data_IF_310528164382
#
_entry.id   IF_310528164382
#
_cell.length_a   1.000
_cell.length_b   1.000
_cell.length_c   1.000
_cell.angle_alpha   90.00
_cell.angle_beta   90.00
_cell.angle_gamma   90.00
#
_symmetry.space_group_name_H-M   'P 1'
#
loop_
_entity.id
_entity.type
_entity.pdbx_description
1 polymer ?
#
# COMPACT_ATOMS: atom_id res chain seq x y z
N UNK A 1 2.87 0.93 14.02
CA UNK A 1 2.20 1.03 13.23
C UNK A 1 2.79 0.34 11.40
N UNK A 2 3.02 1.58 10.78
CA UNK A 2 4.47 1.15 9.65
C UNK A 2 5.80 2.21 9.93
N UNK A 3 6.88 1.16 10.23
CA UNK A 3 7.89 2.06 10.36
C UNK A 3 8.73 2.24 9.09
N UNK A 4 8.00 2.84 8.04
CA UNK A 4 8.65 2.99 6.60
C UNK A 4 9.68 4.04 7.20
N UNK A 5 11.15 3.87 6.34
CA UNK A 5 12.56 4.79 6.34
C UNK A 5 12.02 5.79 5.30
N UNK A 6 11.16 5.81 4.23
CA UNK A 6 10.99 5.60 2.78
C UNK A 6 9.63 6.02 2.61
N UNK A 7 9.19 7.35 1.84
CA UNK A 7 7.59 7.02 0.91
C UNK A 7 7.71 5.65 0.54
N UNK A 8 8.60 4.98 -0.44
CA UNK A 8 8.45 4.13 -1.13
C UNK A 8 8.32 2.82 -0.27
N UNK A 9 8.99 2.73 1.07
CA UNK A 9 8.80 1.67 2.14
C UNK A 9 7.48 1.94 2.66
N UNK A 10 6.88 2.92 3.34
CA UNK A 10 5.92 3.22 3.94
C UNK A 10 4.61 2.69 2.68
N UNK A 11 4.23 2.95 1.95
CA UNK A 11 3.70 2.17 0.86
C UNK A 11 3.57 1.00 0.35
N UNK A 12 4.80 0.57 0.67
CA UNK A 12 4.75 -0.93 0.32
C UNK A 12 4.30 -1.43 1.93
N UNK A 13 4.32 -1.35 3.22
CA UNK A 13 3.97 -1.35 4.27
C UNK A 13 2.61 -1.42 4.28
N UNK A 14 1.94 -0.04 4.03
CA UNK A 14 0.34 -0.19 3.76
C UNK A 14 0.00 -0.70 3.01
N UNK A 15 0.50 -1.15 1.77
CA UNK A 15 0.01 -2.33 0.97
C UNK A 15 0.13 -3.98 0.88
N UNK A 16 0.94 -3.87 2.02
CA UNK A 16 1.00 -5.07 2.43
C UNK A 16 -0.15 -5.60 3.69
N UNK A 17 -0.41 -4.42 4.38
CA UNK A 17 -1.87 -4.80 5.30
C UNK A 17 -3.12 -4.37 4.04
N UNK A 18 -3.47 -3.29 3.63
CA UNK A 18 -4.20 -2.60 2.60
C UNK A 18 -4.61 -3.50 1.27
N UNK A 19 -3.80 -4.00 0.64
CA UNK A 19 -3.07 -4.75 -0.63
C UNK A 19 -3.13 -3.45 -1.32
N UNK A 20 -3.65 -3.75 -2.89
CA UNK A 20 -2.99 -2.93 -3.85
C UNK A 20 -3.58 -1.29 -4.11
N UNK A 21 -2.97 -0.02 -4.93
CA UNK A 21 -3.43 0.93 -4.41
C UNK A 21 -4.54 0.84 -5.64
N UNK A 22 -5.83 1.37 -5.35
CA UNK A 22 -6.74 1.13 -6.34
C UNK A 22 -6.29 2.41 -7.62
N UNK A 23 -6.63 1.70 -8.90
CA UNK A 23 -6.09 2.51 -10.25
C UNK A 23 -6.99 3.96 -10.56
N UNK A 24 -8.09 3.95 -9.67
CA UNK A 24 -8.77 5.16 -9.49
C UNK A 24 -8.24 6.48 -8.74
N UNK A 25 -7.40 5.91 -7.76
CA UNK A 25 -6.61 6.55 -6.70
C UNK A 25 -5.69 6.91 -7.54
N UNK A 26 -4.59 5.91 -8.12
CA UNK A 26 -3.61 6.01 -9.28
C UNK A 26 -3.85 7.23 -10.10
N UNK A 27 -4.56 7.55 -11.20
CA UNK A 27 -5.14 8.31 -11.87
C UNK A 27 -5.14 9.65 -11.35
N UNK A 28 -5.41 9.84 -10.12
CA UNK A 28 -5.49 11.37 -9.53
C UNK A 28 -4.32 11.79 -8.67
N UNK A 29 -3.35 10.65 -8.73
CA UNK A 29 -1.94 11.33 -8.34
C UNK A 29 -0.93 12.16 -9.05
N UNK A 30 -0.10 12.55 -9.01
CA UNK A 30 0.53 13.49 -9.66
C UNK A 30 2.27 12.81 -9.39
N UNK A 31 2.30 11.67 -8.43
CA UNK A 31 3.30 10.97 -7.91
C UNK A 31 3.22 9.80 -8.34
N UNK A 32 2.22 9.43 -8.96
CA UNK A 32 2.72 7.71 -9.20
C UNK A 32 3.12 6.98 -9.86
N UNK A 33 3.48 7.31 -11.18
CA UNK A 33 5.47 7.24 -11.79
C UNK A 33 6.63 7.24 -11.19
N UNK A 34 6.61 7.38 -9.63
CA UNK A 34 7.68 7.52 -8.91
C UNK A 34 7.47 5.94 -8.19
N UNK A 35 6.45 5.72 -7.96
CA UNK A 35 6.53 4.12 -7.15
C UNK A 35 5.75 3.16 -7.96
N UNK A 36 5.20 3.56 -8.80
CA UNK A 36 4.14 2.24 -9.71
C UNK A 36 4.88 2.74 -11.26
N UNK A 37 4.95 1.39 -11.79
CA UNK A 37 5.06 1.01 -13.42
C UNK A 37 3.68 0.56 -14.42
N UNK A 38 3.46 0.89 -15.56
CA UNK A 38 2.62 0.05 -16.02
C UNK A 38 3.56 -1.16 -16.70
N UNK A 39 2.62 -2.52 -17.15
CA UNK A 39 3.51 -3.52 -17.75
C UNK A 39 4.45 -3.08 -18.85
N UNK A 40 3.40 -2.10 -19.74
CA UNK A 40 4.50 -1.64 -21.39
C UNK A 40 5.52 -0.51 -20.94
N UNK A 41 5.87 0.16 -19.68
CA UNK A 41 6.15 0.94 -18.90
C UNK A 41 8.20 -0.07 -18.93
N UNK A 42 7.48 -0.93 -18.21
CA UNK A 42 8.53 -2.23 -17.68
C UNK A 42 9.20 -2.94 -18.79
N UNK A 43 8.60 -3.28 -19.97
CA UNK A 43 9.23 -3.58 -21.15
C UNK A 43 10.12 -2.78 -21.98
N UNK A 44 9.75 -1.51 -22.37
CA UNK A 44 10.35 -0.59 -22.94
C UNK A 44 11.82 -0.22 -22.62
N UNK A 45 11.91 0.02 -20.50
CA UNK A 45 12.81 -0.15 -20.13
C UNK A 45 13.91 -0.89 -20.52
N UNK A 46 13.83 -2.18 -20.88
CA UNK A 46 14.49 -3.14 -20.93
C UNK A 46 15.24 -3.18 -22.78
N UNK A 47 14.91 -2.45 -23.43
CA UNK A 47 15.26 -2.29 -24.79
C UNK A 47 16.33 -1.32 -25.58
N UNK A 48 16.73 -0.38 -24.38
CA UNK A 48 17.15 0.76 -24.66
C UNK A 48 18.77 0.51 -25.39
N UNK A 49 18.95 0.37 -26.64
CA UNK A 49 20.54 0.80 -26.83
C UNK A 49 20.04 1.88 -27.22
N UNK A 50 21.00 3.07 -26.74
CA UNK A 50 21.95 3.63 -27.04
C UNK A 50 21.10 5.37 -27.34
N UNK A 51 20.16 6.11 -27.39
CA UNK A 51 20.33 7.43 -27.24
C UNK A 51 19.62 7.96 -25.94
N UNK A 52 20.49 8.88 -25.25
CA UNK A 52 20.28 10.00 -24.61
C UNK A 52 19.50 11.18 -24.75
N UNK A 53 19.11 11.62 -25.39
CA UNK A 53 18.65 12.66 -26.12
C UNK A 53 16.96 13.17 -25.54
N UNK A 54 16.22 11.78 -24.66
CA UNK A 54 14.73 12.11 -23.89
C UNK A 54 14.47 12.18 -22.89
N UNK A 55 16.26 12.44 -21.89
CA UNK A 55 15.93 12.76 -20.61
C UNK A 55 15.09 14.04 -20.39
N UNK A 56 13.28 13.84 -20.35
CA UNK A 56 12.65 15.13 -19.79
C UNK A 56 10.97 15.20 -20.13
N UNK A 57 10.72 14.07 -19.95
CA UNK A 57 8.89 14.51 -19.53
C UNK A 57 8.83 13.54 -18.77
N UNK A 58 8.39 13.10 -17.40
CA UNK A 58 7.96 12.25 -16.50
C UNK A 58 6.28 11.76 -16.91
N UNK A 59 6.78 10.54 -18.08
CA UNK A 59 5.17 10.27 -18.60
C UNK A 59 4.41 9.58 -17.53
N UNK A 60 3.22 10.53 -17.43
CA UNK A 60 2.05 10.26 -16.91
C UNK A 60 1.83 8.60 -16.81
N UNK A 61 1.29 8.02 -15.83
CA UNK A 61 0.92 6.29 -15.57
C UNK A 61 0.29 6.22 -16.13
N UNK A 62 0.12 5.31 -17.21
CA UNK A 62 -0.76 4.97 -18.11
C UNK A 62 -1.51 3.74 -17.28
N UNK A 63 -2.56 3.62 -16.66
CA UNK A 63 -3.36 2.81 -15.65
C UNK A 63 -4.39 3.03 -16.80
N UNK A 64 -4.66 2.74 -17.51
CA UNK A 64 -5.49 2.24 -18.79
C UNK A 64 -6.01 1.03 -19.26
N UNK A 65 -4.83 0.84 -19.59
CA UNK A 65 -4.87 -0.34 -20.67
C UNK A 65 -3.84 -1.72 -20.31
N UNK A 66 -3.35 -1.18 -19.39
CA UNK A 66 -1.94 -1.91 -18.82
C UNK A 66 -2.48 -2.56 -17.20
N UNK A 67 -1.55 -3.79 -16.41
CA UNK A 67 -1.05 -4.12 -15.04
C UNK A 67 -0.49 -2.64 -14.79
N UNK A 68 -0.43 -2.41 -13.53
CA UNK A 68 0.10 -1.67 -13.04
C UNK A 68 1.03 -2.39 -11.88
N UNK A 69 2.28 -2.59 -11.91
CA UNK A 69 3.15 -3.03 -10.37
C UNK A 69 3.10 -1.73 -9.89
N UNK A 70 3.65 -2.03 -8.41
CA UNK A 70 4.04 -1.36 -7.55
C UNK A 70 5.84 -1.63 -7.80
N UNK A 71 6.98 -0.92 -7.61
CA UNK A 71 7.97 -0.82 -7.74
C UNK A 71 8.74 -0.48 -6.43
N UNK A 72 9.08 -1.67 -5.82
CA UNK A 72 9.41 -1.54 -4.20
C UNK A 72 11.01 -1.14 -4.63
N UNK A 73 11.50 -0.12 -4.00
CA UNK A 73 12.95 0.22 -3.74
C UNK A 73 13.56 -0.37 -2.28
N UNK A 74 14.53 -1.54 -2.75
CA UNK A 74 15.26 -2.37 -1.64
C UNK A 74 16.52 -1.98 -1.85
N UNK A 75 17.04 -1.91 -0.66
CA UNK A 75 19.04 -1.86 -0.76
C UNK A 75 19.28 -3.44 -0.37
N UNK A 76 20.24 -3.59 -1.44
CA UNK A 76 20.76 -5.04 -1.14
C UNK A 76 21.61 -5.27 -0.16
N UNK A 77 21.61 -6.32 0.89
CA UNK A 77 22.21 -6.25 1.58
C UNK A 77 24.27 -6.29 1.70
N UNK A 78 23.38 -7.20 0.26
CA UNK A 78 25.85 -7.24 0.15
C UNK A 78 25.84 -6.32 -0.80
N UNK A 79 25.27 -5.94 -2.08
CA UNK A 79 26.24 -4.83 -3.24
C UNK A 79 25.47 -3.90 -2.47
N UNK A 80 24.94 -3.21 -1.50
CA UNK A 80 24.55 -1.85 -0.87
C UNK A 80 24.51 -0.84 -2.03
N UNK A 81 23.54 -1.54 -3.29
CA UNK A 81 23.04 -1.11 -4.31
C UNK A 81 21.89 -1.09 -3.83
N UNK A 82 20.79 -0.17 -4.27
CA UNK A 82 19.56 0.62 -4.17
C UNK A 82 18.46 -0.71 -5.94
N UNK A 83 17.67 -1.84 -5.55
CA UNK A 83 17.50 -2.18 -6.53
C UNK A 83 15.50 -2.44 -6.71
N UNK A 84 15.47 -1.92 -7.60
CA UNK A 84 13.87 -1.63 -7.91
C UNK A 84 13.30 -3.53 -8.16
N UNK A 85 12.25 -3.36 -7.13
CA UNK A 85 11.29 -5.00 -7.52
C UNK A 85 10.01 -4.45 -8.19
N UNK A 86 9.62 -5.35 -9.17
CA UNK A 86 8.21 -5.10 -9.25
C UNK A 86 7.54 -6.42 -8.11
N UNK A 87 6.39 -5.46 -7.60
CA UNK A 87 5.54 -6.18 -6.85
C UNK A 87 4.49 -6.47 -7.46
N UNK A 88 3.70 -7.89 -7.12
CA UNK A 88 2.56 -7.69 -7.37
C UNK A 88 1.54 -8.15 -6.09
N UNK A 89 0.23 -7.40 -5.50
CA UNK A 89 -0.60 -7.39 -4.69
C UNK A 89 -2.16 -7.77 -4.93
N UNK A 90 -2.31 -9.29 -4.04
CA UNK A 90 -3.38 -9.85 -4.22
C UNK A 90 -4.78 -8.61 -3.87
N UNK A 91 -5.82 -8.68 -4.60
CA UNK A 91 -6.76 -8.17 -4.25
C UNK A 91 -7.88 -8.08 -2.87
N UNK A 92 -6.96 -9.16 -2.28
CA UNK A 92 -7.94 -9.62 -1.31
C UNK A 92 -7.71 -8.58 0.74
N UNK A 93 -8.08 -7.50 0.40
CA UNK A 93 -7.26 -6.43 0.97
C UNK A 93 -8.14 -5.83 2.63
N UNK A 94 -9.26 -6.33 2.64
CA UNK A 94 -10.50 -6.23 4.01
C UNK A 94 -10.53 -6.91 4.89
N UNK A 95 -10.24 -8.72 4.60
CA UNK A 95 -10.46 -9.42 5.41
C UNK A 95 -8.86 -10.09 6.21
N UNK A 96 -7.74 -9.77 5.57
CA UNK A 96 -6.29 -10.09 5.82
C UNK A 96 -5.97 -9.08 6.54
N UNK A 97 -6.20 -7.09 6.22
CA UNK A 97 -5.93 -6.53 7.22
C UNK A 97 -6.10 -6.99 8.88
N UNK A 98 -7.68 -7.23 8.92
CA UNK A 98 -8.01 -7.27 10.17
C UNK A 98 -7.42 -7.82 10.70
N UNK A 99 -7.36 -9.30 10.07
CA UNK A 99 -6.47 -10.48 10.94
C UNK A 99 -5.43 -10.17 11.38
N UNK A 100 -4.62 -9.26 10.51
CA UNK A 100 -3.32 -9.27 10.68
C UNK A 100 -2.69 -8.40 11.74
N UNK A 101 -4.04 -7.02 12.25
CA UNK A 101 -3.92 -6.20 13.17
C UNK A 101 -4.39 -7.17 14.44
N UNK A 102 -5.59 -8.03 14.18
CA UNK A 102 -5.98 -8.95 15.38
C UNK A 102 -4.55 -9.69 16.02
N UNK A 103 -3.80 -10.71 14.86
CA UNK A 103 -2.73 -11.33 15.22
C UNK A 103 -1.77 -10.61 16.11
N UNK A 104 -1.11 -9.01 15.56
CA UNK A 104 -0.68 -8.37 16.59
C UNK A 104 -1.04 -7.64 17.52
N UNK A 105 -2.43 -7.56 17.95
CA UNK A 105 -3.15 -6.93 19.28
C UNK A 105 -3.04 -7.95 20.32
N UNK A 106 -3.25 -9.31 19.35
CA UNK A 106 -3.58 -10.65 20.81
C UNK A 106 -2.29 -10.79 21.49
N UNK A 107 -2.48 -10.81 22.63
CA UNK A 107 -1.78 -11.39 23.67
C UNK A 107 -2.19 -12.29 24.02
N UNK A 108 -0.99 -13.52 24.75
CA UNK A 108 -1.58 -14.98 25.09
C UNK A 108 -2.39 -14.90 25.89
N UNK A 109 -2.11 -13.76 27.26
CA UNK A 109 -2.92 -13.57 28.20
C UNK A 109 -4.13 -13.41 28.58
N UNK A 110 -4.63 -12.52 27.49
CA UNK A 110 -6.17 -11.82 26.91
C UNK A 110 -7.15 -12.47 27.56
N UNK A 111 -7.91 -12.09 28.77
CA UNK A 111 -9.67 -12.45 28.64
C UNK A 111 -10.57 -12.50 27.70
N UNK A 112 -11.39 -12.84 27.52
CA UNK A 112 -12.31 -13.16 26.41
C UNK A 112 -13.11 -11.62 26.60
N UNK A 113 -13.19 -11.00 27.50
CA UNK A 113 -13.66 -9.49 27.34
C UNK A 113 -12.58 -8.63 26.28
N UNK A 114 -11.59 -8.66 26.94
CA UNK A 114 -10.18 -7.97 26.41
C UNK A 114 -10.49 -8.01 24.85
N UNK A 115 -10.52 -9.15 24.75
CA UNK A 115 -10.32 -10.08 23.40
C UNK A 115 -11.47 -9.32 22.51
N UNK A 116 -12.57 -9.23 22.84
CA UNK A 116 -13.64 -8.85 22.27
C UNK A 116 -13.53 -6.81 21.86
N UNK A 117 -12.83 -6.34 22.83
CA UNK A 117 -12.44 -4.93 22.52
C UNK A 117 -11.40 -5.01 21.55
N UNK A 118 -10.27 -5.82 21.37
CA UNK A 118 -9.52 -5.54 20.65
C UNK A 118 -9.99 -6.14 19.40
N UNK A 119 -11.07 -6.78 19.06
CA UNK A 119 -11.72 -7.08 17.60
C UNK A 119 -12.45 -5.66 17.38
N UNK A 120 -12.76 -5.20 18.01
CA UNK A 120 -14.01 -3.53 18.01
C UNK A 120 -12.22 -2.84 17.86
N UNK A 121 -11.49 -2.92 18.33
CA UNK A 121 -10.88 -1.96 17.78
C UNK A 121 -9.97 -1.92 16.55
N UNK A 122 -9.48 -3.44 16.18
CA UNK A 122 -8.81 -3.86 14.95
C UNK A 122 -9.82 -3.36 13.66
N UNK A 123 -10.97 -3.64 13.44
CA UNK A 123 -12.20 -3.20 13.06
C UNK A 123 -12.51 -1.85 12.71
N UNK A 124 -12.18 -0.57 14.00
CA UNK A 124 -12.19 0.78 14.02
C UNK A 124 -10.76 1.29 12.74
N UNK A 125 -9.60 0.62 13.47
CA UNK A 125 -8.56 0.75 12.83
C UNK A 125 -8.64 0.63 10.83
N UNK A 126 -8.91 -0.27 11.10
CA UNK A 126 -8.67 -0.68 9.72
C UNK A 126 -9.65 0.19 9.01
N UNK A 127 -10.94 0.35 9.38
CA UNK A 127 -11.83 1.71 8.47
C UNK A 127 -11.20 2.88 8.60
N UNK A 128 -10.09 3.27 9.57
CA UNK A 128 -9.51 4.57 10.04
C UNK A 128 -8.23 4.63 8.62
N UNK A 129 -7.78 3.19 8.39
CA UNK A 129 -6.43 3.59 7.60
C UNK A 129 -6.97 2.59 5.84
N UNK A 130 -8.32 3.05 5.64
CA UNK A 130 -8.63 2.66 4.24
C UNK A 130 -7.85 3.33 3.34
N UNK A 131 -7.50 2.64 1.98
CA UNK A 131 -6.92 3.45 1.07
C UNK A 131 -7.32 4.66 0.51
N UNK A 132 -8.55 4.33 0.16
CA UNK A 132 -9.55 5.50 -0.49
C UNK A 132 -9.51 6.08 0.62
N UNK A 133 -9.45 7.99 0.74
CA UNK A 133 -9.80 8.72 1.59
C UNK A 133 -10.95 8.99 1.84
N UNK A 134 -12.07 8.92 0.64
CA UNK A 134 -13.32 8.98 0.30
C UNK A 134 -14.43 7.79 1.14
N UNK A 135 -13.25 6.43 1.34
CA UNK A 135 -14.61 5.35 2.30
C UNK A 135 -13.77 5.05 3.15
N UNK A 136 -12.67 6.31 4.11
CA UNK A 136 -12.10 6.17 5.54
C UNK A 136 -13.26 6.39 6.43
N UNK A 137 -13.34 5.71 7.25
CA UNK A 137 -14.47 6.48 8.34
C UNK A 137 -14.42 7.99 8.81
N UNK A 138 -15.69 8.51 8.69
CA UNK A 138 -15.61 10.11 9.20
C UNK A 138 -15.64 10.24 10.65
N UNK A 139 -14.59 11.47 11.33
CA UNK A 139 -14.71 11.46 12.56
C UNK A 139 -15.74 11.09 13.61
N UNK A 140 -17.09 11.50 13.10
CA UNK A 140 -18.33 11.67 13.74
C UNK A 140 -18.38 10.26 13.75
N UNK A 141 -18.45 9.21 12.83
CA UNK A 141 -18.78 7.85 12.72
C UNK A 141 -18.25 7.15 13.39
N UNK A 142 -16.72 7.48 13.73
CA UNK A 142 -15.88 6.87 14.54
C UNK A 142 -16.08 6.80 15.81
N UNK A 143 -16.41 8.51 16.51
CA UNK A 143 -17.07 8.19 17.53
C UNK A 143 -18.41 7.18 18.33
N UNK A 144 -19.12 6.62 17.11
CA UNK A 144 -20.22 6.30 17.29
C UNK A 144 -20.13 4.57 17.25
N UNK A 145 -18.46 4.42 17.00
CA UNK A 145 -17.92 2.62 16.94
C UNK A 145 -18.55 2.21 17.94
N UNK A 146 -18.32 0.78 18.35
CA UNK A 146 -19.13 -0.24 18.81
C UNK A 146 -17.55 -0.50 19.77
N UNK A 147 -16.49 0.27 19.32
CA UNK A 147 -14.91 0.08 20.22
C UNK A 147 -15.33 1.53 21.62
N UNK A 148 -15.87 2.19 21.40
CA UNK A 148 -16.27 3.22 22.07
C UNK A 148 -17.84 2.96 23.17
N UNK A 149 -18.75 2.62 22.61
CA UNK A 149 -19.89 1.68 23.39
C UNK A 149 -19.44 1.08 24.22
#
# INVERSE_FOLDING_TARGET
MFPGRTNNQMLKLIMQLKGMVPNRVLKKSRLANLHFASANQIQSSNHMDGDMSAVGVAEKLDVGKSQIYFMSHEVDPISKLQVTKKMEFQVNSGQQSVNSLKAQLYDSGSSPEIRFKIDQLADLIDKCTEIVPEKRITPIEALKHSFFL
#
